data_IF_559108480797
#
_entry.id   IF_559108480797
#
_cell.length_a   1.000
_cell.length_b   1.000
_cell.length_c   1.000
_cell.angle_alpha   90.00
_cell.angle_beta   90.00
_cell.angle_gamma   90.00
#
_symmetry.space_group_name_H-M   'P 1'
#
loop_
_entity.id
_entity.type
_entity.pdbx_description
1 polymer ?
#
# COMPACT_ATOMS: atom_id res chain seq x y z
N UNK A 1 22.30 7.00 5.16
CA UNK A 1 20.82 7.78 5.19
C UNK A 1 20.38 8.13 6.24
N UNK A 2 21.41 9.05 7.35
CA UNK A 2 20.92 9.86 8.57
C UNK A 2 19.44 10.54 8.24
N UNK A 3 18.99 10.33 9.54
CA UNK A 3 17.83 11.54 9.97
C UNK A 3 16.50 11.69 8.65
N UNK A 4 16.42 9.81 8.14
CA UNK A 4 15.53 9.42 7.12
C UNK A 4 14.75 8.75 8.08
N UNK A 5 13.45 8.82 8.10
CA UNK A 5 11.94 8.35 8.86
C UNK A 5 11.35 7.16 7.54
N UNK A 6 10.97 7.23 6.92
CA UNK A 6 10.56 6.51 5.59
C UNK A 6 11.63 6.38 4.72
N UNK A 7 11.92 4.96 3.99
CA UNK A 7 12.39 3.92 2.68
C UNK A 7 11.30 3.55 1.77
N UNK A 8 11.11 3.93 0.63
CA UNK A 8 10.35 3.69 -0.46
C UNK A 8 11.25 2.79 -1.68
N UNK A 9 11.19 1.90 -1.39
CA UNK A 9 11.62 1.40 -2.83
C UNK A 9 10.68 0.77 -3.73
N UNK A 10 11.31 0.84 -5.00
CA UNK A 10 10.66 1.13 -6.10
C UNK A 10 11.93 0.17 -7.34
N UNK A 11 12.76 -0.07 -6.75
CA UNK A 11 14.19 -0.30 -7.67
C UNK A 11 14.73 -1.64 -7.86
N UNK A 12 15.66 -2.03 -6.95
CA UNK A 12 16.25 -3.75 -7.52
C UNK A 12 16.60 -4.90 -6.26
N UNK A 13 16.66 -5.77 -6.08
CA UNK A 13 16.80 -6.19 -4.92
C UNK A 13 18.30 -5.92 -4.45
N UNK A 14 18.37 -6.07 -2.67
CA UNK A 14 19.92 -5.80 -2.31
C UNK A 14 19.92 -4.32 -2.02
N UNK A 15 19.04 -3.12 -2.92
CA UNK A 15 19.58 -1.52 -2.31
C UNK A 15 19.56 -1.12 -1.04
N UNK A 16 18.90 -2.00 -0.21
CA UNK A 16 19.03 -1.59 1.40
C UNK A 16 19.45 -2.50 2.02
N UNK A 17 20.51 -2.60 3.43
CA UNK A 17 20.92 -3.86 3.96
C UNK A 17 20.93 -3.06 5.58
N UNK A 18 21.14 -3.93 6.61
CA UNK A 18 21.23 -3.75 7.92
C UNK A 18 21.65 -2.50 8.49
N UNK A 19 22.88 -2.38 8.06
CA UNK A 19 23.75 -1.22 8.35
C UNK A 19 23.36 0.00 8.03
N UNK A 20 22.65 0.38 6.77
CA UNK A 20 22.02 1.19 6.32
C UNK A 20 20.78 1.64 6.96
N UNK A 21 19.89 1.04 7.35
CA UNK A 21 18.16 0.48 8.20
C UNK A 21 18.89 1.10 9.58
N UNK A 22 20.06 0.78 9.85
CA UNK A 22 20.59 1.08 11.26
C UNK A 22 21.02 3.04 11.58
N UNK A 23 21.34 3.42 10.64
CA UNK A 23 21.54 4.84 10.10
C UNK A 23 20.19 5.95 9.91
N UNK A 24 19.11 5.03 9.73
CA UNK A 24 17.82 5.79 9.77
C UNK A 24 17.03 6.47 11.43
N UNK A 25 16.24 6.91 10.91
CA UNK A 25 15.65 7.37 12.38
C UNK A 25 15.33 6.59 13.16
N UNK A 26 15.11 6.58 14.45
CA UNK A 26 14.26 5.65 15.31
C UNK A 26 12.62 5.62 14.85
N UNK A 27 12.34 4.01 15.25
CA UNK A 27 10.96 3.48 14.68
C UNK A 27 10.81 3.74 12.55
N UNK A 28 11.91 3.73 12.27
CA UNK A 28 11.78 3.57 10.51
C UNK A 28 10.80 3.03 10.06
N UNK A 29 10.23 3.66 8.66
CA UNK A 29 9.17 2.95 7.99
C UNK A 29 9.92 2.15 7.05
N UNK A 30 9.61 0.78 6.73
CA UNK A 30 10.37 0.52 5.25
C UNK A 30 9.31 -0.18 4.28
N UNK A 31 9.20 0.80 3.25
CA UNK A 31 7.96 0.04 1.95
C UNK A 31 9.51 -0.99 1.06
N UNK A 32 9.71 -1.69 0.94
CA UNK A 32 10.41 -2.71 -0.33
C UNK A 32 10.01 -3.22 -1.13
N UNK A 33 9.27 -2.66 -2.10
CA UNK A 33 8.77 -3.30 -3.35
C UNK A 33 9.04 -3.57 -4.23
N UNK A 34 10.17 -3.57 -4.82
CA UNK A 34 10.68 -4.73 -5.51
C UNK A 34 10.44 -5.87 -6.08
N UNK A 35 10.39 -6.39 -6.75
CA UNK A 35 9.62 -7.98 -6.99
C UNK A 35 10.70 -8.68 -8.36
N UNK A 36 10.59 -9.56 -7.61
CA UNK A 36 10.10 -10.66 -6.91
C UNK A 36 11.18 -10.98 -5.64
N UNK A 37 12.01 -9.95 -5.37
CA UNK A 37 12.79 -9.83 -4.38
C UNK A 37 13.37 -8.48 -4.14
N UNK A 38 12.75 -8.05 -3.14
CA UNK A 38 12.69 -6.69 -2.10
C UNK A 38 14.06 -6.06 -2.03
N UNK A 39 14.16 -4.97 -1.77
CA UNK A 39 15.35 -3.75 -1.68
C UNK A 39 16.11 -4.56 -0.12
N UNK A 40 15.54 -5.26 0.49
CA UNK A 40 15.82 -5.74 1.92
C UNK A 40 15.10 -6.50 1.88
N UNK A 41 15.05 -7.75 2.93
CA UNK A 41 14.10 -8.78 3.64
C UNK A 41 14.07 -8.04 4.57
N UNK A 42 12.30 -8.07 5.25
CA UNK A 42 11.98 -7.99 6.70
C UNK A 42 12.76 -8.49 7.93
N UNK A 43 13.25 -9.18 8.20
CA UNK A 43 14.04 -10.30 9.13
C UNK A 43 15.28 -8.45 9.12
N UNK A 44 16.03 -8.95 8.12
CA UNK A 44 17.33 -8.04 8.03
C UNK A 44 16.95 -6.86 8.24
N UNK A 45 15.98 -6.54 7.66
CA UNK A 45 15.07 -5.12 7.97
C UNK A 45 14.88 -4.51 9.37
N UNK A 46 14.44 -5.75 10.36
CA UNK A 46 13.91 -5.79 11.76
C UNK A 46 15.51 -4.79 12.13
N UNK A 47 16.16 -6.54 11.93
CA UNK A 47 17.93 -6.33 12.62
C UNK A 47 18.21 -5.42 12.78
N UNK A 48 18.40 -3.82 11.16
CA UNK A 48 18.64 -2.74 11.48
C UNK A 48 17.86 -1.62 12.50
N UNK A 49 16.90 -1.69 13.00
CA UNK A 49 15.85 -1.22 13.86
C UNK A 49 14.59 -0.74 12.85
N UNK A 50 14.02 -0.97 11.83
CA UNK A 50 13.31 -0.57 11.39
C UNK A 50 12.27 -1.45 12.13
N UNK A 51 10.88 -0.31 12.02
CA UNK A 51 9.58 -0.73 12.82
C UNK A 51 8.30 -1.21 12.06
N UNK A 52 8.13 -0.44 11.30
CA UNK A 52 7.37 -0.69 10.35
C UNK A 52 8.12 -1.31 8.84
N UNK A 53 7.30 -2.64 8.34
CA UNK A 53 8.22 -3.48 6.62
C UNK A 53 6.82 -3.68 6.02
N UNK A 54 7.16 -3.20 4.95
CA UNK A 54 6.13 -4.09 4.05
C UNK A 54 7.26 -4.67 2.71
N UNK A 55 6.33 -5.52 1.78
CA UNK A 55 6.76 -5.83 1.13
C UNK A 55 5.73 -6.53 -0.03
N UNK A 56 6.31 -6.61 -1.56
CA UNK A 56 5.34 -7.24 -2.49
C UNK A 56 4.82 -8.83 -2.26
N UNK A 57 5.69 -9.26 -1.46
CA UNK A 57 5.81 -10.79 -1.12
C UNK A 57 4.46 -11.04 -0.29
N UNK A 58 3.77 -12.46 -0.72
CA UNK A 58 2.70 -12.51 0.40
C UNK A 58 3.03 -13.67 1.63
N UNK A 59 4.35 -13.89 1.85
CA UNK A 59 4.71 -14.71 2.43
C UNK A 59 5.52 -13.82 3.99
N UNK A 60 5.42 -12.39 3.74
CA UNK A 60 5.22 -11.47 5.01
C UNK A 60 3.86 -10.47 5.29
N UNK A 61 4.12 -10.24 6.73
CA UNK A 61 2.92 -9.44 7.06
C UNK A 61 3.27 -8.02 5.87
N UNK A 62 2.36 -7.11 6.14
CA UNK A 62 1.79 -6.20 5.30
C UNK A 62 2.09 -5.85 3.78
N UNK A 63 1.89 -7.18 3.18
CA UNK A 63 1.76 -7.34 1.61
C UNK A 63 1.45 -5.94 0.80
N UNK A 64 2.11 -5.50 0.05
CA UNK A 64 1.98 -4.03 -0.87
C UNK A 64 1.91 -5.02 -2.09
N UNK A 65 0.41 -4.95 -2.22
CA UNK A 65 0.27 -5.78 -3.60
C UNK A 65 -1.36 -5.12 -4.47
N UNK A 66 -1.03 -5.06 -5.97
CA UNK A 66 -1.81 -4.39 -6.40
C UNK A 66 -3.15 -5.06 -6.52
N UNK A 67 -3.56 -5.77 -6.29
CA UNK A 67 -4.55 -7.14 -5.93
C UNK A 67 -5.47 -6.18 -5.25
N UNK A 68 -5.17 -5.30 -4.06
CA UNK A 68 -5.59 -4.66 -3.42
C UNK A 68 -6.56 -4.06 -4.09
N UNK A 69 -5.74 -2.89 -5.21
CA UNK A 69 -6.33 -1.93 -5.36
C UNK A 69 -7.24 -2.09 -7.10
N UNK A 70 -6.65 -2.96 -7.72
CA UNK A 70 -7.19 -3.07 -8.86
C UNK A 70 -8.78 -3.78 -9.30
N UNK A 71 -9.09 -4.80 -8.23
CA UNK A 71 -10.45 -5.34 -8.50
C UNK A 71 -11.62 -4.09 -8.25
N UNK A 72 -11.09 -3.02 -7.11
CA UNK A 72 -12.12 -2.37 -6.80
C UNK A 72 -12.26 -1.54 -7.78
N UNK A 73 -11.03 -0.64 -7.89
CA UNK A 73 -11.20 0.58 -8.73
C UNK A 73 -11.55 0.59 -10.16
N UNK A 74 -11.49 -1.04 -11.07
CA UNK A 74 -11.96 -1.19 -12.25
C UNK A 74 -13.24 -1.67 -12.19
N UNK A 75 -14.22 -2.03 -10.72
CA UNK A 75 -15.62 -2.59 -10.24
C UNK A 75 -16.06 -1.03 -10.33
N UNK A 76 -15.56 -0.16 -9.57
CA UNK A 76 -16.09 1.22 -9.31
C UNK A 76 -16.33 1.92 -10.44
N UNK A 77 -15.05 1.97 -11.71
CA UNK A 77 -15.27 2.79 -13.11
C UNK A 77 -16.24 1.86 -13.33
N UNK A 78 -16.32 0.90 -13.60
CA UNK A 78 -17.87 -0.08 -14.24
C UNK A 78 -18.83 0.43 -13.92
N UNK A 79 -19.14 0.69 -12.71
CA UNK A 79 -20.40 0.42 -12.13
C UNK A 79 -21.44 1.74 -12.29
N UNK A 80 -20.25 3.08 -12.90
CA UNK A 80 -21.00 4.12 -13.15
C UNK A 80 -20.81 4.23 -14.82
N UNK A 81 -20.09 3.46 -15.28
CA UNK A 81 -19.92 3.58 -16.90
C UNK A 81 -18.57 5.01 -16.97
N UNK A 82 -17.82 5.16 -15.75
CA UNK A 82 -16.71 6.39 -16.21
C UNK A 82 -15.85 6.05 -17.34
N UNK A 83 -16.28 7.17 -18.10
CA UNK A 83 -15.22 7.73 -19.02
C UNK A 83 -13.63 7.58 -19.07
N UNK A 84 -12.94 7.91 -18.25
CA UNK A 84 -11.52 8.06 -17.56
C UNK A 84 -11.68 7.10 -16.18
N UNK A 85 -9.87 7.16 -15.65
CA UNK A 85 -9.78 6.61 -13.81
C UNK A 85 -9.10 7.59 -14.17
N UNK A 86 -9.20 8.55 -13.25
CA UNK A 86 -8.69 9.90 -13.43
C UNK A 86 -7.81 9.75 -11.74
N UNK A 87 -7.09 10.72 -11.12
CA UNK A 87 -5.77 10.73 -10.14
C UNK A 87 -6.70 10.54 -8.81
N UNK A 88 -8.16 11.79 -8.85
CA UNK A 88 -9.23 11.70 -7.70
C UNK A 88 -9.70 10.62 -7.37
N UNK A 89 -9.85 9.59 -8.50
CA UNK A 89 -10.28 8.37 -8.28
C UNK A 89 -9.41 7.15 -7.34
N UNK A 90 -7.81 7.47 -8.44
CA UNK A 90 -6.67 6.45 -7.60
C UNK A 90 -6.94 7.02 -6.46
N UNK A 91 -6.69 8.64 -5.66
CA UNK A 91 -6.49 8.99 -4.41
C UNK A 91 -7.97 8.45 -3.74
N UNK A 92 -8.87 8.30 -3.95
CA UNK A 92 -10.22 7.42 -3.62
C UNK A 92 -10.34 6.50 -3.17
N UNK A 93 -9.59 5.41 -3.82
CA UNK A 93 -8.84 3.86 -3.96
C UNK A 93 -8.14 4.10 -2.71
N UNK A 94 -6.74 4.82 -2.46
CA UNK A 94 -6.07 4.81 -1.76
C UNK A 94 -6.45 5.43 0.16
N UNK A 95 -7.19 5.95 -0.38
CA UNK A 95 -7.67 6.31 1.02
C UNK A 95 -9.02 5.24 1.63
N UNK A 96 -9.75 4.69 0.68
CA UNK A 96 -10.51 3.44 1.14
C UNK A 96 -9.63 2.48 1.84
N UNK A 97 -8.71 2.67 1.24
CA UNK A 97 -7.32 0.92 1.73
C UNK A 97 -7.09 1.68 3.15
N UNK A 98 -6.36 2.90 3.05
CA UNK A 98 -5.91 2.67 4.52
C UNK A 98 -7.16 3.12 5.91
N UNK A 99 -8.41 3.72 5.19
CA UNK A 99 -9.21 3.75 6.09
C UNK A 99 -10.40 2.29 6.66
N UNK A 100 -9.45 0.90 6.30
CA UNK A 100 -10.10 -0.03 6.13
C UNK A 100 -9.84 -0.40 7.34
N UNK A 101 -8.35 -0.27 8.44
CA UNK A 101 -7.88 -0.70 9.21
C UNK A 101 -8.25 0.33 10.35
N UNK A 102 -9.07 0.07 11.24
CA UNK A 102 -9.33 0.71 12.60
C UNK A 102 -8.07 1.27 13.39
N UNK A 103 -8.29 2.22 14.21
CA UNK A 103 -7.00 2.30 14.96
C UNK A 103 -6.85 1.10 16.36
N UNK A 104 -7.90 0.53 16.57
CA UNK A 104 -7.70 -0.69 17.08
C UNK A 104 -7.00 -2.05 17.09
N UNK A 105 -7.21 -1.51 15.18
CA UNK A 105 -6.31 -2.74 14.16
C UNK A 105 -5.44 -2.69 14.59
N UNK A 106 -4.62 -1.47 14.00
CA UNK A 106 -3.55 -0.76 13.24
C UNK A 106 -2.24 -1.07 14.36
N UNK A 107 -1.25 -1.78 13.58
CA UNK A 107 0.29 -2.10 14.64
C UNK A 107 1.26 -2.09 13.25
N UNK A 108 1.89 -2.75 14.00
CA UNK A 108 3.40 -2.91 13.21
C UNK A 108 3.48 -3.78 11.97
N UNK A 109 2.51 -4.89 12.21
CA UNK A 109 2.37 -5.92 11.24
C UNK A 109 1.39 -6.14 10.57
N UNK A 110 0.29 -4.79 10.80
CA UNK A 110 -0.94 -4.81 10.15
C UNK A 110 -1.03 -3.67 9.56
N UNK A 111 -0.51 -2.62 8.73
CA UNK A 111 -0.99 -1.29 7.97
C UNK A 111 -1.83 -1.69 7.05
N UNK A 112 -1.85 -2.52 6.21
CA UNK A 112 -3.16 -2.64 4.97
C UNK A 112 -3.53 -3.98 5.41
N UNK A 113 -4.47 -3.95 4.70
CA UNK A 113 -5.30 -5.27 4.71
C UNK A 113 -4.79 -6.51 4.09
N UNK A 114 -5.14 -7.58 4.33
CA UNK A 114 -4.76 -9.08 3.88
C UNK A 114 -5.10 -8.84 2.23
N UNK A 115 -4.26 -9.61 1.44
CA UNK A 115 -5.12 -9.47 -0.17
C UNK A 115 -6.14 -9.88 -0.32
N UNK A 116 -6.89 -11.12 0.76
CA UNK A 116 -8.25 -11.38 0.72
C UNK A 116 -9.12 -11.35 1.29
N UNK A 117 -8.64 -9.95 1.81
CA UNK A 117 -9.90 -9.46 2.90
C UNK A 117 -11.04 -9.11 2.27
N UNK A 118 -12.48 -9.52 2.36
CA UNK A 118 -13.75 -9.36 1.99
C UNK A 118 -13.84 -7.51 1.68
N UNK A 119 -13.68 -7.18 2.73
CA UNK A 119 -13.98 -5.83 3.12
C UNK A 119 -13.29 -4.53 1.70
N UNK A 120 -12.45 -4.89 1.13
CA UNK A 120 -11.08 -4.31 0.19
C UNK A 120 -11.85 -3.77 -0.97
N UNK A 121 -12.48 -5.08 -1.77
CA UNK A 121 -12.99 -4.74 -3.10
C UNK A 121 -14.35 -4.09 -2.83
N UNK A 122 -15.20 -4.06 -2.45
CA UNK A 122 -16.37 -3.60 -1.96
C UNK A 122 -15.99 -1.55 -1.71
N UNK A 123 -15.42 -1.79 -0.61
CA UNK A 123 -14.95 -0.28 -0.09
C UNK A 123 -14.31 0.96 -1.35
N UNK A 124 -13.36 -0.16 -1.81
CA UNK A 124 -12.29 0.20 -3.15
C UNK A 124 -13.18 0.65 -4.17
N UNK A 125 -14.06 0.24 -4.50
CA UNK A 125 -15.59 0.38 -5.40
C UNK A 125 -16.07 1.73 -5.37
N UNK A 126 -16.98 1.70 -4.18
CA UNK A 126 -17.80 2.65 -3.88
C UNK A 126 -16.72 4.03 -3.77
N UNK A 127 -15.45 4.01 -3.02
CA UNK A 127 -15.04 5.30 -2.88
C UNK A 127 -14.64 5.60 -4.67
N UNK A 128 -14.50 4.79 -5.57
CA UNK A 128 -14.14 5.07 -7.16
C UNK A 128 -15.35 5.48 -7.30
N UNK A 129 -16.00 4.90 -7.49
CA UNK A 129 -17.46 5.45 -8.01
C UNK A 129 -17.96 6.91 -7.47
N UNK A 130 -18.07 7.15 -6.10
CA UNK A 130 -18.42 8.20 -5.62
C UNK A 130 -17.26 9.59 -6.66
N UNK A 131 -16.05 9.08 -6.31
CA UNK A 131 -15.07 9.89 -6.71
C UNK A 131 -15.25 10.85 -8.53
N UNK A 132 -15.74 9.18 -9.02
CA UNK A 132 -16.14 9.47 -10.67
C UNK A 132 -17.44 10.50 -10.50
N UNK A 133 -17.95 10.16 -9.68
CA UNK A 133 -19.26 10.89 -9.69
C UNK A 133 -19.11 12.84 -9.58
N UNK A 134 -18.22 12.87 -8.58
CA UNK A 134 -17.95 14.25 -8.13
C UNK A 134 -17.00 14.74 -8.89
N UNK A 135 -15.99 14.04 -10.00
CA UNK A 135 -15.25 14.52 -10.98
C UNK A 135 -15.97 15.00 -12.16
N UNK A 136 -17.36 14.29 -12.57
CA UNK A 136 -17.98 14.49 -13.36
C UNK A 136 -17.78 12.94 -14.81
N UNK A 137 -16.75 12.44 -14.49
CA UNK A 137 -16.35 11.30 -15.36
C UNK A 137 -17.16 10.16 -15.54
N UNK A 138 -18.11 10.01 -14.12
CA UNK A 138 -19.07 9.01 -14.56
C UNK A 138 -20.65 9.63 -15.56
N UNK A 139 -20.81 8.25 -16.08
CA UNK A 139 -22.07 8.15 -17.23
C UNK A 139 -23.66 8.08 -16.51
N UNK A 140 -23.47 7.39 -15.42
CA UNK A 140 -24.63 6.38 -14.64
C UNK A 140 -24.34 7.60 -13.26
#
# INVERSE_FOLDING_TARGET
MLFRSVFIGVSAPGQLNKDMVATMAKDAIIFACANPTPEIFPDEAKAGGAKVISTGRSDFPNQINNVLAFPGIFRGTFDVRASDINEEMKMAAAEALANLISDDELNEEYIIPAAFDPRVGPAVAKAVAEAARKTGVARL
#
